data_IF_722843851814
#
_entry.id   IF_722843851814
#
_cell.length_a   1.000
_cell.length_b   1.000
_cell.length_c   1.000
_cell.angle_alpha   90.00
_cell.angle_beta   90.00
_cell.angle_gamma   90.00
#
_symmetry.space_group_name_H-M   'P 1'
#
loop_
_entity.id
_entity.type
_entity.pdbx_description
1 polymer ?
#
# COMPACT_ATOMS: atom_id res chain seq x y z
N UNK A 1 13.37 32.78 0.41
CA UNK A 1 14.33 32.06 0.05
C UNK A 1 12.92 30.94 -0.08
N UNK A 2 13.05 29.69 -1.01
CA UNK A 2 12.06 28.75 -0.81
C UNK A 2 12.79 27.59 0.07
N UNK A 3 12.10 27.00 0.59
CA UNK A 3 12.76 26.18 2.00
C UNK A 3 12.85 24.91 0.93
N UNK A 4 13.97 24.64 0.87
CA UNK A 4 14.32 22.77 0.29
C UNK A 4 14.40 22.12 1.63
N UNK A 5 13.09 21.95 1.75
CA UNK A 5 13.41 20.81 3.45
C UNK A 5 12.94 19.77 2.81
N UNK A 6 13.34 18.19 2.70
CA UNK A 6 12.65 17.29 2.59
C UNK A 6 11.73 17.05 3.29
N UNK A 7 10.26 16.47 3.23
CA UNK A 7 9.53 16.27 3.42
C UNK A 7 9.53 15.06 4.04
N UNK A 8 9.14 14.22 5.53
CA UNK A 8 9.15 13.52 6.69
C UNK A 8 8.38 12.34 5.57
N UNK A 9 7.43 12.53 4.77
CA UNK A 9 6.70 11.67 4.08
C UNK A 9 7.55 11.07 3.20
N UNK A 10 8.23 12.26 2.61
CA UNK A 10 8.66 12.26 1.36
C UNK A 10 10.11 10.76 1.61
N UNK A 11 10.75 11.41 2.89
CA UNK A 11 12.33 10.49 3.35
C UNK A 11 11.28 9.44 3.96
N UNK A 12 10.75 9.02 4.65
CA UNK A 12 10.18 8.20 5.10
C UNK A 12 10.09 7.02 3.31
N UNK A 13 9.03 6.92 2.14
CA UNK A 13 8.99 7.15 1.56
C UNK A 13 9.15 6.38 0.80
N UNK A 14 11.13 7.08 0.81
CA UNK A 14 12.43 6.63 -0.11
C UNK A 14 12.76 5.63 0.71
N UNK A 15 12.92 5.79 1.65
CA UNK A 15 13.33 5.00 3.04
C UNK A 15 12.47 3.10 2.53
N UNK A 16 11.39 3.28 3.03
CA UNK A 16 10.73 2.17 2.45
C UNK A 16 10.82 1.46 1.00
N UNK A 17 10.74 2.30 0.23
CA UNK A 17 10.83 1.93 -1.28
C UNK A 17 12.44 1.07 -1.33
N UNK A 18 13.55 1.11 -0.52
CA UNK A 18 14.29 0.71 -0.72
C UNK A 18 14.17 -1.16 0.04
N UNK A 19 14.76 -1.84 -1.02
CA UNK A 19 14.25 -3.69 -0.94
C UNK A 19 15.53 -4.21 0.48
N UNK A 20 16.19 -3.11 0.48
CA UNK A 20 17.29 -3.69 1.49
C UNK A 20 16.82 -3.49 2.92
N UNK A 21 15.94 -2.52 3.09
CA UNK A 21 14.78 -2.02 4.50
C UNK A 21 13.80 -2.64 4.42
N UNK A 22 13.64 -3.71 3.96
CA UNK A 22 11.74 -4.39 4.10
C UNK A 22 12.04 -5.05 5.30
N UNK A 23 12.55 -6.06 5.95
CA UNK A 23 12.90 -6.52 7.34
C UNK A 23 13.21 -5.72 8.24
N UNK A 24 13.45 -4.10 8.22
CA UNK A 24 12.87 -3.44 9.16
C UNK A 24 11.53 -2.86 9.36
N UNK A 25 10.93 -2.51 7.90
CA UNK A 25 9.39 -2.58 7.89
C UNK A 25 8.76 -3.42 8.30
N UNK A 26 9.25 -4.71 7.60
CA UNK A 26 8.30 -5.79 8.33
C UNK A 26 8.11 -6.02 10.05
N UNK A 27 9.29 -5.84 10.64
CA UNK A 27 9.63 -5.85 11.76
C UNK A 27 8.80 -4.65 12.47
N UNK A 28 9.18 -3.39 11.55
CA UNK A 28 8.03 -2.11 12.58
C UNK A 28 6.52 -2.08 12.36
N UNK A 29 6.16 -2.81 11.13
CA UNK A 29 4.46 -3.11 11.68
C UNK A 29 4.11 -4.41 12.23
N UNK A 30 4.93 -5.14 11.83
CA UNK A 30 4.25 -6.50 12.53
C UNK A 30 4.71 -5.66 13.93
N UNK A 31 5.11 -5.19 14.68
CA UNK A 31 5.60 -5.09 16.17
C UNK A 31 4.01 -3.44 16.14
N UNK A 32 3.99 -3.50 15.60
CA UNK A 32 2.74 -1.89 15.64
C UNK A 32 1.31 -2.85 15.69
N UNK A 33 1.33 -3.85 14.82
CA UNK A 33 0.17 -4.49 14.62
C UNK A 33 -0.06 -5.55 15.45
N UNK A 34 0.82 -5.97 16.38
CA UNK A 34 0.87 -7.52 16.70
C UNK A 34 0.94 -8.65 16.11
N UNK A 35 1.26 -8.45 15.09
CA UNK A 35 1.00 -9.71 14.07
C UNK A 35 2.41 -9.34 13.04
N UNK A 36 2.55 -10.97 12.81
CA UNK A 36 3.96 -10.91 11.57
C UNK A 36 3.39 -10.46 10.09
N UNK A 37 4.17 -10.38 9.37
CA UNK A 37 3.81 -9.86 8.03
C UNK A 37 4.87 -9.93 7.09
N UNK A 38 4.49 -10.09 5.79
CA UNK A 38 5.94 -10.49 4.90
C UNK A 38 5.31 -9.10 4.09
N UNK A 39 6.10 -7.93 3.54
CA UNK A 39 5.82 -7.31 2.11
C UNK A 39 6.10 -7.86 0.65
N UNK A 40 4.94 -7.47 0.54
CA UNK A 40 4.54 -8.58 -1.28
C UNK A 40 5.50 -7.98 -2.21
N UNK A 41 4.79 -6.70 -2.28
CA UNK A 41 5.11 -5.74 -3.01
C UNK A 41 5.24 -4.04 -2.28
N UNK A 42 5.95 -3.29 -3.07
CA UNK A 42 6.08 -1.60 -3.72
C UNK A 42 5.12 -1.54 -5.05
N UNK A 43 3.87 -0.76 -3.78
CA UNK A 43 3.06 -0.55 -4.67
C UNK A 43 3.52 0.57 -5.82
N UNK A 44 4.10 0.77 -6.68
CA UNK A 44 4.52 2.26 -7.35
C UNK A 44 2.93 2.82 -7.62
N UNK A 45 3.05 4.18 -6.87
CA UNK A 45 1.77 5.07 -6.77
C UNK A 45 1.85 5.71 -8.29
N UNK A 46 2.43 5.46 -8.88
CA UNK A 46 2.61 6.20 -10.35
C UNK A 46 2.50 5.02 -11.52
N UNK A 47 2.69 4.00 -11.21
CA UNK A 47 2.76 3.17 -12.30
C UNK A 47 1.51 2.45 -13.10
N UNK A 48 1.61 2.84 -14.43
CA UNK A 48 0.92 2.36 -15.47
C UNK A 48 -0.83 2.68 -15.45
N UNK A 49 -1.21 4.41 -15.66
CA UNK A 49 -2.48 4.85 -16.49
C UNK A 49 -2.63 3.89 -17.64
N UNK A 50 -3.57 3.20 -18.00
CA UNK A 50 -3.76 2.72 -18.89
C UNK A 50 -4.83 3.55 -19.98
N UNK A 51 -5.88 4.85 -19.00
CA UNK A 51 -6.25 5.52 -19.24
C UNK A 51 -6.53 6.94 -18.48
N UNK A 52 -6.38 7.92 -19.44
CA UNK A 52 -6.43 9.61 -18.91
C UNK A 52 -7.26 9.34 -17.49
N UNK A 53 -8.57 8.67 -17.61
CA UNK A 53 -9.47 8.88 -16.13
C UNK A 53 -9.14 8.13 -15.11
N UNK A 54 -7.95 6.98 -15.53
CA UNK A 54 -7.97 6.50 -14.39
C UNK A 54 -7.44 7.00 -12.89
N UNK A 55 -8.01 6.44 -11.88
CA UNK A 55 -7.34 6.91 -10.67
C UNK A 55 -6.04 6.78 -10.29
N UNK A 56 -4.81 7.45 -9.85
CA UNK A 56 -4.14 6.94 -9.34
C UNK A 56 -4.08 6.21 -7.70
N UNK A 57 -3.92 5.06 -7.19
CA UNK A 57 -3.38 3.78 -6.50
C UNK A 57 -2.47 4.66 -5.53
N UNK A 58 -2.41 5.31 -4.29
CA UNK A 58 -1.29 5.87 -3.50
C UNK A 58 -0.92 5.05 -2.69
N UNK A 59 -1.36 3.69 -2.32
CA UNK A 59 -0.64 2.62 -1.63
C UNK A 59 0.63 2.66 -1.68
N UNK A 60 1.43 2.74 -0.63
CA UNK A 60 3.13 2.65 -0.73
C UNK A 60 3.46 1.06 -0.69
N UNK A 61 2.66 0.33 -0.12
CA UNK A 61 3.04 -0.99 0.04
C UNK A 61 1.91 -2.12 0.45
N UNK A 62 1.84 -3.31 -0.01
CA UNK A 62 1.28 -4.75 0.05
C UNK A 62 1.82 -5.68 0.58
N UNK A 63 1.46 -5.95 1.87
CA UNK A 63 2.25 -6.98 2.98
C UNK A 63 0.86 -8.22 2.82
N UNK A 64 1.27 -9.11 3.38
CA UNK A 64 0.40 -10.66 3.40
C UNK A 64 0.45 -10.75 4.72
N UNK A 65 -0.22 -11.58 5.48
CA UNK A 65 -0.10 -11.79 7.20
C UNK A 65 0.07 -13.45 6.55
N UNK A 66 0.38 -13.74 8.39
CA UNK A 66 0.72 -15.53 8.12
C UNK A 66 -0.86 -16.07 8.00
N UNK A 67 -1.53 -15.45 8.04
CA UNK A 67 -3.10 -16.18 7.76
C UNK A 67 -3.47 -15.92 6.50
N UNK A 68 -2.60 -15.34 5.60
CA UNK A 68 -2.85 -15.07 3.95
C UNK A 68 -3.46 -13.79 3.73
N UNK A 69 -4.44 -13.19 4.89
CA UNK A 69 -4.93 -11.65 4.74
C UNK A 69 -4.13 -10.60 4.06
N UNK A 70 -4.39 -9.77 3.06
CA UNK A 70 -3.48 -8.31 2.33
C UNK A 70 -3.69 -7.52 3.22
N UNK A 71 -2.76 -6.69 3.30
CA UNK A 71 -2.53 -5.22 4.52
C UNK A 71 -2.56 -4.07 3.30
N UNK A 72 -2.85 -3.31 2.86
CA UNK A 72 -2.37 -2.19 2.05
C UNK A 72 -2.14 -1.30 3.56
N UNK A 73 -1.15 -0.48 3.11
CA UNK A 73 -0.39 0.26 4.25
C UNK A 73 -0.10 1.47 3.40
N UNK A 74 -0.36 2.77 3.50
CA UNK A 74 -0.37 4.45 2.93
C UNK A 74 0.40 4.61 4.30
N UNK A 75 1.65 5.51 3.89
CA UNK A 75 2.65 6.88 4.68
C UNK A 75 1.68 7.72 4.27
N UNK A 76 1.21 9.10 5.38
CA UNK A 76 0.87 9.99 4.79
C UNK A 76 1.06 11.09 6.22
N UNK A 77 1.31 12.31 6.20
CA UNK A 77 2.30 13.36 6.99
C UNK A 77 0.98 14.46 6.79
N UNK A 78 0.35 14.23 5.68
CA UNK A 78 -1.04 15.66 6.01
C UNK A 78 -2.01 14.96 6.18
N UNK A 79 -2.95 15.57 6.96
CA UNK A 79 -4.39 15.11 6.87
C UNK A 79 -5.22 15.17 5.09
N UNK A 80 -5.51 14.56 4.13
CA UNK A 80 -6.41 14.42 2.79
C UNK A 80 -7.23 14.55 3.35
N UNK A 81 -8.40 15.16 2.79
CA UNK A 81 -10.16 14.93 3.04
C UNK A 81 -10.42 13.54 1.98
N UNK A 82 -9.44 13.35 0.98
CA UNK A 82 -9.69 11.89 0.03
C UNK A 82 -9.30 10.80 0.98
N UNK A 83 -8.40 10.85 1.19
CA UNK A 83 -7.92 9.86 2.16
C UNK A 83 -9.23 8.43 2.58
N UNK A 84 -9.88 8.61 2.84
CA UNK A 84 -10.89 7.45 2.52
C UNK A 84 -11.18 6.40 1.65
N UNK A 85 -11.58 7.75 0.77
CA UNK A 85 -11.97 7.46 -1.05
C UNK A 85 -10.66 6.57 -1.42
N UNK A 86 -9.35 7.15 -1.27
CA UNK A 86 -8.19 6.16 -1.52
C UNK A 86 -8.23 5.13 -0.97
N UNK A 87 -8.11 4.59 -0.10
CA UNK A 87 -8.29 3.57 0.72
C UNK A 87 -9.24 2.79 0.37
N UNK A 88 -10.94 3.34 0.20
CA UNK A 88 -11.70 2.59 -0.56
C UNK A 88 -10.95 1.76 -2.23
N UNK A 89 -10.94 2.73 -2.58
CA UNK A 89 -10.82 2.95 -3.88
C UNK A 89 -9.34 1.67 -4.10
N UNK A 90 -8.39 1.86 -3.29
CA UNK A 90 -7.25 0.79 -3.04
C UNK A 90 -7.99 -0.66 -2.83
N UNK A 91 -8.30 -0.24 -1.80
CA UNK A 91 -9.00 -1.59 -1.42
C UNK A 91 -10.06 -2.88 -2.56
N UNK A 92 -10.68 -1.84 -3.42
CA UNK A 92 -11.91 -2.43 -3.95
C UNK A 92 -10.99 -2.99 -5.02
N UNK A 93 -9.84 -1.86 -5.71
CA UNK A 93 -9.19 -2.52 -7.12
C UNK A 93 -8.51 -3.70 -6.83
N UNK A 94 -7.56 -3.58 -5.03
CA UNK A 94 -6.72 -5.38 -5.11
C UNK A 94 -7.72 -6.47 -5.12
N UNK A 95 -9.15 -6.44 -4.77
CA UNK A 95 -10.20 -7.20 -4.53
C UNK A 95 -10.12 -7.86 -5.94
N UNK A 96 -10.19 -6.97 -6.91
CA UNK A 96 -10.70 -7.19 -8.88
C UNK A 96 -9.45 -7.73 -9.23
N UNK A 97 -7.96 -7.16 -8.63
CA UNK A 97 -6.96 -7.80 -9.34
C UNK A 97 -6.83 -9.37 -8.72
N UNK A 98 -7.02 -9.77 -7.51
CA UNK A 98 -6.57 -10.64 -6.53
C UNK A 98 -7.91 -11.77 -7.26
N UNK A 99 -9.18 -11.14 -7.29
CA UNK A 99 -10.15 -12.00 -8.13
C UNK A 99 -9.85 -12.47 -9.75
N UNK A 100 -9.35 -13.64 -9.82
CA UNK A 100 -9.44 -14.02 -11.31
C UNK A 100 -10.96 -14.73 -12.00
N UNK A 101 -11.16 -14.05 -13.05
CA UNK A 101 -12.09 -14.79 -13.83
C UNK A 101 -12.42 -16.42 -13.69
N UNK A 102 -13.71 -16.33 -13.19
CA UNK A 102 -14.57 -17.19 -13.11
C UNK A 102 -14.08 -17.84 -11.56
N UNK A 103 -13.61 -17.77 -11.06
CA UNK A 103 -13.66 -17.87 -9.30
C UNK A 103 -14.42 -17.56 -8.68
N UNK A 104 -14.60 -17.90 -7.97
CA UNK A 104 -16.19 -17.85 -6.97
C UNK A 104 -15.64 -16.91 -5.94
N UNK A 105 -16.53 -16.14 -5.75
CA UNK A 105 -16.58 -14.67 -4.45
C UNK A 105 -16.24 -15.46 -2.75
N UNK A 106 -16.63 -16.86 -2.71
CA UNK A 106 -15.91 -17.31 -1.23
C UNK A 106 -14.12 -17.43 -1.38
N UNK A 107 -13.51 -17.24 -2.49
CA UNK A 107 -12.05 -16.79 -2.55
C UNK A 107 -11.59 -15.80 -2.22
N UNK A 108 -12.11 -14.56 -2.15
CA UNK A 108 -11.87 -13.34 -1.88
C UNK A 108 -10.95 -13.30 -0.47
N UNK A 109 -9.72 -13.21 -0.97
CA UNK A 109 -9.00 -12.86 0.42
C UNK A 109 -9.48 -11.50 1.23
N UNK A 110 -9.53 -11.77 2.83
CA UNK A 110 -9.79 -10.37 3.36
C UNK A 110 -8.54 -9.71 3.12
N UNK A 111 -9.17 -7.84 2.86
CA UNK A 111 -8.42 -7.21 2.49
C UNK A 111 -8.51 -6.06 3.82
#
# INVERSE_FOLDING_TARGET
MPNKHIRFDCAIKKILRNKANYVVLEGFISELLHQDLKIKTLLESEGNQQTEDDKTNRVDILAETERGELILVEVQNNCQHDYFHRMLYGASKLVTEYLEKGKEYGEIKKI
#
